data_IF_375326242912
#
_entry.id   IF_375326242912
#
_cell.length_a   1.000
_cell.length_b   1.000
_cell.length_c   1.000
_cell.angle_alpha   90.00
_cell.angle_beta   90.00
_cell.angle_gamma   90.00
#
_symmetry.space_group_name_H-M   'P 1'
#
loop_
_entity.id
_entity.type
_entity.pdbx_description
1 polymer ?
#
# COMPACT_ATOMS: atom_id res chain seq x y z
N UNK A 1 2.96 -15.38 26.02
CA UNK A 1 2.42 -16.80 26.35
C UNK A 1 1.23 -17.09 25.14
N UNK A 2 1.79 -18.05 24.02
CA UNK A 2 0.75 -18.78 23.13
C UNK A 2 1.46 -18.48 21.71
N UNK A 3 2.58 -17.71 21.49
CA UNK A 3 3.16 -16.96 20.69
C UNK A 3 4.90 -17.87 20.53
N UNK A 4 5.31 -18.66 19.61
CA UNK A 4 6.61 -19.15 19.53
C UNK A 4 7.59 -18.02 19.40
N UNK A 5 8.56 -18.23 20.46
CA UNK A 5 9.85 -17.80 20.65
C UNK A 5 10.79 -17.03 19.61
N UNK A 6 11.49 -16.65 18.93
CA UNK A 6 12.41 -16.41 17.41
C UNK A 6 11.50 -16.92 16.39
N UNK A 7 10.49 -16.93 16.50
CA UNK A 7 9.46 -17.35 14.93
C UNK A 7 9.50 -16.02 14.03
N UNK A 8 9.71 -16.62 13.07
CA UNK A 8 9.62 -15.71 11.96
C UNK A 8 8.73 -15.53 10.60
N UNK A 9 8.02 -14.87 10.25
CA UNK A 9 6.64 -14.52 9.60
C UNK A 9 6.93 -13.78 8.13
N UNK A 10 7.00 -14.20 7.28
CA UNK A 10 7.25 -13.65 5.80
C UNK A 10 6.20 -12.82 5.28
N UNK A 11 4.77 -13.29 5.57
CA UNK A 11 3.33 -12.83 5.37
C UNK A 11 3.69 -11.18 5.09
N UNK A 12 3.42 -10.54 3.79
CA UNK A 12 2.72 -9.16 4.27
C UNK A 12 2.05 -8.63 4.89
N UNK A 13 2.11 -7.65 5.88
CA UNK A 13 1.05 -7.18 6.73
C UNK A 13 1.15 -5.30 6.73
N UNK A 14 -0.46 -5.43 7.42
CA UNK A 14 0.06 -3.65 7.21
C UNK A 14 -0.17 -2.99 8.43
N UNK A 15 0.23 -1.63 8.63
CA UNK A 15 -0.32 -0.91 10.11
C UNK A 15 -1.80 -0.82 10.74
N UNK A 16 -2.82 -1.00 9.85
CA UNK A 16 -3.83 -0.84 10.01
C UNK A 16 -4.01 -2.44 10.64
N UNK A 17 -3.35 -3.23 10.69
CA UNK A 17 -3.71 -4.54 11.08
C UNK A 17 -3.35 -4.78 13.27
N UNK A 18 -2.86 -3.93 13.39
CA UNK A 18 -2.23 -3.90 14.83
C UNK A 18 -3.35 -3.44 15.99
N UNK A 19 -4.41 -2.72 15.24
CA UNK A 19 -5.49 -2.72 16.04
C UNK A 19 -6.63 -3.63 16.77
N UNK A 20 -7.11 -4.19 15.34
CA UNK A 20 -7.87 -5.59 15.73
C UNK A 20 -6.87 -6.41 16.38
N UNK A 21 -5.77 -6.68 16.01
CA UNK A 21 -5.23 -7.90 16.73
C UNK A 21 -4.74 -7.38 18.12
N UNK A 22 -4.21 -5.94 18.65
CA UNK A 22 -4.37 -6.04 20.06
C UNK A 22 -5.80 -6.22 20.96
N UNK A 23 -6.83 -5.97 20.10
CA UNK A 23 -8.12 -5.92 20.70
C UNK A 23 -8.85 -7.56 21.03
N UNK A 24 -8.56 -7.91 19.96
CA UNK A 24 -8.21 -9.46 20.14
C UNK A 24 -7.29 -10.32 20.84
N UNK A 25 -6.32 -9.99 21.19
CA UNK A 25 -4.73 -10.14 22.16
C UNK A 25 -5.90 -10.03 23.75
N UNK A 26 -6.57 -8.72 23.48
CA UNK A 26 -7.13 -8.46 24.90
C UNK A 26 -8.08 -9.24 25.35
N UNK A 27 -8.73 -9.90 24.19
CA UNK A 27 -9.79 -9.93 24.63
C UNK A 27 -11.67 -8.85 24.36
N UNK A 28 -11.32 -7.40 23.87
CA UNK A 28 -11.95 -6.65 23.61
C UNK A 28 -13.30 -7.44 22.39
N UNK A 29 -14.10 -6.55 22.22
CA UNK A 29 -15.05 -6.60 21.17
C UNK A 29 -14.44 -6.60 19.60
N UNK A 30 -14.82 -6.65 19.01
CA UNK A 30 -14.00 -6.39 17.61
C UNK A 30 -14.60 -4.92 16.98
N UNK A 31 -13.39 -4.31 16.95
CA UNK A 31 -13.38 -2.85 16.62
C UNK A 31 -14.51 -2.60 15.43
N UNK A 32 -15.73 -2.11 15.20
CA UNK A 32 -16.42 -1.43 13.87
C UNK A 32 -15.43 -0.59 12.98
N UNK A 33 -15.87 -0.88 11.57
CA UNK A 33 -15.40 0.37 10.55
C UNK A 33 -13.96 -0.06 10.81
N UNK A 34 -12.78 -0.99 10.77
CA UNK A 34 -11.77 -0.93 10.65
C UNK A 34 -11.60 -2.02 9.43
N UNK A 35 -10.38 -1.37 9.07
CA UNK A 35 -10.32 -2.42 7.70
C UNK A 35 -9.08 -3.62 7.63
N UNK A 36 -8.34 -3.49 8.92
CA UNK A 36 -7.43 -4.19 9.49
C UNK A 36 -7.83 -5.55 9.83
N UNK A 37 -7.15 -7.04 9.85
CA UNK A 37 -7.03 -8.31 10.35
C UNK A 37 -6.24 -8.17 11.52
N UNK A 38 -7.02 -9.39 12.22
CA UNK A 38 -5.93 -9.68 13.28
C UNK A 38 -4.94 -10.15 12.85
N UNK A 39 -3.94 -10.01 13.49
CA UNK A 39 -2.65 -11.00 12.99
C UNK A 39 -2.30 -12.22 13.91
N UNK A 40 -2.95 -12.54 15.05
CA UNK A 40 -3.19 -13.54 15.78
C UNK A 40 -2.83 -15.30 15.07
N UNK A 41 -3.61 -15.42 13.80
CA UNK A 41 -3.14 -16.56 13.33
C UNK A 41 -1.58 -16.60 13.22
N UNK A 42 -1.00 -15.67 12.67
CA UNK A 42 0.39 -15.47 12.29
C UNK A 42 1.31 -15.74 13.23
N UNK A 43 1.04 -14.91 14.27
CA UNK A 43 1.42 -15.07 15.68
C UNK A 43 1.51 -16.41 15.96
N UNK A 44 0.18 -17.08 15.78
CA UNK A 44 0.51 -18.57 16.79
C UNK A 44 1.08 -19.29 15.78
N UNK A 45 1.00 -18.84 14.29
CA UNK A 45 1.92 -19.80 12.95
C UNK A 45 2.04 -19.06 12.10
N UNK A 46 3.43 -18.79 12.61
CA UNK A 46 3.95 -17.65 11.18
C UNK A 46 3.88 -18.05 9.92
N UNK A 47 3.43 -19.38 9.07
CA UNK A 47 3.25 -19.82 8.02
C UNK A 47 1.87 -20.29 7.56
N UNK A 48 0.67 -19.72 8.79
CA UNK A 48 -0.29 -19.91 8.40
C UNK A 48 -0.65 -19.10 7.18
N UNK A 49 -1.77 -19.50 6.27
CA UNK A 49 -2.58 -19.25 5.12
C UNK A 49 -3.04 -17.78 5.50
N UNK A 50 -2.10 -16.80 4.82
CA UNK A 50 -2.82 -15.43 4.49
C UNK A 50 -3.08 -14.64 3.27
N UNK A 51 -4.14 -14.57 2.64
CA UNK A 51 -4.79 -14.32 1.14
C UNK A 51 -4.75 -12.86 1.04
N UNK A 52 -4.19 -12.05 2.46
CA UNK A 52 -4.63 -11.35 2.14
C UNK A 52 -3.20 -10.33 1.61
N UNK A 53 -2.82 -9.40 0.84
CA UNK A 53 -1.92 -8.91 0.60
C UNK A 53 -1.68 -7.05 1.36
N UNK A 54 -0.95 -7.11 1.44
CA UNK A 54 -0.38 -5.62 2.49
C UNK A 54 -0.52 -4.16 1.22
N UNK A 55 -1.39 -3.48 1.44
CA UNK A 55 -1.83 -2.02 0.70
C UNK A 55 -1.06 -0.86 1.04
N UNK A 56 -0.60 0.05 0.28
CA UNK A 56 0.03 1.18 0.52
C UNK A 56 -1.01 2.27 -0.48
N UNK A 57 -1.15 3.44 0.09
CA UNK A 57 -2.01 4.47 -0.30
C UNK A 57 -0.95 6.04 0.17
N UNK A 58 -0.82 6.38 -1.10
CA UNK A 58 -0.05 7.76 -0.57
C UNK A 58 -0.96 9.04 -1.61
N UNK A 59 -1.99 9.39 -1.21
CA UNK A 59 -2.97 10.89 -1.60
C UNK A 59 -3.86 9.61 -2.76
N UNK A 60 -5.12 10.38 -3.29
CA UNK A 60 -5.82 9.77 -4.27
C UNK A 60 -5.47 8.76 -5.32
N UNK A 61 -5.81 7.95 -6.00
CA UNK A 61 -5.35 6.93 -7.15
C UNK A 61 -3.97 6.82 -7.03
N UNK A 62 -3.21 6.44 -5.96
CA UNK A 62 -1.77 6.20 -5.96
C UNK A 62 -1.58 5.39 -5.06
N UNK A 63 -1.43 3.95 -5.36
CA UNK A 63 -1.61 2.72 -4.20
C UNK A 63 -0.63 1.55 -4.64
N UNK A 64 0.41 1.12 -3.87
CA UNK A 64 0.95 -0.01 -3.93
C UNK A 64 0.35 -1.28 -3.72
N UNK A 65 0.24 -2.69 -3.81
CA UNK A 65 -0.14 -3.87 -3.71
C UNK A 65 1.00 -4.70 -3.06
N UNK A 66 1.31 -4.86 -2.08
CA UNK A 66 2.24 -5.97 -2.21
C UNK A 66 2.24 -7.66 -1.64
N UNK A 67 2.02 -8.65 -2.33
CA UNK A 67 1.91 -9.54 -1.63
C UNK A 67 2.80 -10.22 -1.44
N UNK A 68 3.29 -11.62 -1.55
CA UNK A 68 4.43 -12.35 -1.19
C UNK A 68 6.06 -12.49 -2.03
N UNK A 69 5.48 -12.80 -3.37
CA UNK A 69 5.82 -12.54 -4.65
C UNK A 69 5.83 -11.33 -5.67
N UNK A 70 4.94 -10.71 -5.74
CA UNK A 70 4.62 -9.24 -5.93
C UNK A 70 4.83 -7.98 -5.74
N UNK A 71 5.46 -6.84 -5.52
CA UNK A 71 5.03 -5.61 -5.84
C UNK A 71 4.13 -4.67 -6.77
N UNK A 72 2.95 -4.44 -6.91
CA UNK A 72 2.54 -3.71 -8.01
C UNK A 72 2.22 -2.66 -7.59
N UNK A 73 2.64 -1.18 -8.32
CA UNK A 73 1.97 0.45 -7.99
C UNK A 73 1.53 0.61 -8.87
N UNK A 74 0.23 1.08 -9.05
CA UNK A 74 -0.13 2.25 -9.97
C UNK A 74 -0.23 4.07 -9.50
N UNK A 75 0.13 4.57 -9.97
CA UNK A 75 0.08 6.21 -9.95
C UNK A 75 -1.05 6.72 -10.18
N UNK A 76 -1.47 8.06 -9.47
CA UNK A 76 -2.39 8.66 -10.05
C UNK A 76 -2.68 9.00 -11.76
N UNK A 77 -1.12 9.14 -12.29
CA UNK A 77 -0.95 9.17 -13.83
C UNK A 77 -1.83 8.14 -14.78
N UNK A 78 -1.75 7.30 -14.12
CA UNK A 78 -2.28 5.90 -14.57
C UNK A 78 -0.78 4.56 -14.95
N UNK A 79 0.15 5.46 -14.77
CA UNK A 79 1.73 4.90 -14.42
C UNK A 79 1.71 3.72 -13.81
N UNK A 80 2.43 2.36 -14.13
CA UNK A 80 1.99 1.14 -13.41
C UNK A 80 3.86 1.49 -13.47
N UNK A 81 4.10 -0.08 -11.87
CA UNK A 81 4.81 -0.74 -11.57
C UNK A 81 4.70 -2.14 -11.00
N UNK A 82 5.80 -3.11 -11.54
CA UNK A 82 5.72 -4.58 -11.30
C UNK A 82 6.75 -5.05 -11.04
N UNK A 83 6.98 -5.39 -10.14
CA UNK A 83 8.24 -5.99 -9.36
C UNK A 83 7.88 -7.65 -8.97
N UNK A 84 8.73 -8.36 -9.27
CA UNK A 84 9.07 -9.56 -8.83
C UNK A 84 9.96 -9.86 -7.57
N UNK A 85 9.89 -9.75 -6.70
CA UNK A 85 10.32 -10.15 -5.37
C UNK A 85 10.98 -10.79 -4.93
N UNK A 86 10.85 -11.79 -5.74
CA UNK A 86 11.19 -13.26 -5.32
C UNK A 86 12.81 -13.04 -6.09
N UNK A 87 12.56 -12.74 -7.44
CA UNK A 87 13.82 -12.32 -8.31
C UNK A 87 14.50 -11.27 -8.44
N UNK A 88 13.61 -10.04 -8.06
CA UNK A 88 14.17 -8.76 -7.85
C UNK A 88 13.77 -7.90 -6.53
N UNK A 89 14.23 -8.58 -5.00
CA UNK A 89 14.48 -8.25 -4.27
C UNK A 89 14.19 -6.55 -4.25
N UNK A 90 15.12 -6.13 -5.13
CA UNK A 90 15.89 -4.61 -4.45
C UNK A 90 15.00 -3.98 -5.44
N UNK A 91 14.04 -4.63 -6.42
CA UNK A 91 13.12 -3.83 -7.21
C UNK A 91 13.96 -2.72 -8.11
N UNK A 92 14.88 -3.55 -9.15
CA UNK A 92 15.74 -2.70 -10.22
C UNK A 92 14.91 -2.91 -11.70
N UNK A 93 13.84 -4.16 -11.57
CA UNK A 93 13.17 -4.15 -12.97
C UNK A 93 12.30 -3.89 -13.22
N UNK A 94 11.48 -3.04 -13.91
CA UNK A 94 10.13 -2.43 -13.74
C UNK A 94 9.67 -3.61 -14.96
N UNK A 95 8.67 -4.60 -14.42
CA UNK A 95 8.26 -5.60 -15.60
C UNK A 95 6.91 -5.01 -16.13
N UNK A 96 6.13 -4.21 -15.21
CA UNK A 96 4.84 -3.64 -16.07
C UNK A 96 4.52 -3.11 -17.51
N UNK A 97 5.45 -2.99 -18.24
CA UNK A 97 5.08 -2.45 -19.55
C UNK A 97 5.22 -4.15 -20.57
N UNK A 98 5.43 -4.91 -20.12
CA UNK A 98 5.92 -6.72 -20.62
C UNK A 98 4.42 -7.25 -20.58
N UNK A 99 3.63 -7.44 -21.92
CA UNK A 99 2.55 -8.00 -22.29
C UNK A 99 2.27 -9.56 -21.33
N UNK A 100 3.60 -10.62 -20.99
CA UNK A 100 3.18 -11.63 -20.32
C UNK A 100 2.80 -11.47 -18.95
N UNK A 101 2.88 -10.31 -18.32
CA UNK A 101 2.39 -9.60 -16.89
C UNK A 101 1.26 -9.40 -16.93
N UNK A 102 0.57 -8.95 -18.09
CA UNK A 102 -0.34 -8.33 -17.69
C UNK A 102 -1.73 -9.41 -16.95
N UNK A 103 -1.51 -10.76 -16.86
CA UNK A 103 -2.61 -11.59 -16.13
C UNK A 103 -2.05 -11.27 -14.20
N UNK A 104 -0.61 -10.96 -14.09
CA UNK A 104 -0.09 -10.55 -12.49
C UNK A 104 -0.79 -9.26 -12.20
N UNK A 105 -0.61 -8.24 -13.24
CA UNK A 105 -1.38 -7.01 -12.91
C UNK A 105 -2.70 -7.01 -12.88
N UNK A 106 -3.31 -7.89 -13.31
CA UNK A 106 -4.87 -7.37 -13.06
C UNK A 106 -5.22 -8.58 -12.02
N UNK A 107 -4.85 -9.31 -11.44
CA UNK A 107 -5.28 -9.85 -10.65
C UNK A 107 -4.47 -9.08 -9.10
N UNK A 108 -3.55 -8.38 -9.19
CA UNK A 108 -3.32 -7.63 -8.23
C UNK A 108 -4.36 -6.14 -8.44
N UNK A 109 -4.56 -5.54 -9.11
CA UNK A 109 -5.52 -4.59 -9.31
C UNK A 109 -6.70 -4.62 -8.73
N UNK A 110 -7.19 -6.18 -8.21
CA UNK A 110 -8.22 -6.07 -7.98
C UNK A 110 -8.23 -5.57 -6.22
N UNK A 111 -6.96 -5.63 -5.43
CA UNK A 111 -6.78 -5.35 -4.45
C UNK A 111 -6.78 -3.54 -4.03
N UNK A 112 -6.92 -3.12 -5.28
CA UNK A 112 -6.31 -1.38 -5.09
C UNK A 112 -8.01 -0.80 -4.65
N UNK A 113 -8.23 -0.13 -4.04
CA UNK A 113 -9.24 0.68 -3.10
C UNK A 113 -10.18 1.06 -4.52
N UNK A 114 -11.13 0.76 -4.11
CA UNK A 114 -12.51 0.94 -5.43
C UNK A 114 -13.09 2.07 -5.32
N UNK A 115 -12.73 2.77 -3.93
CA UNK A 115 -13.26 4.03 -3.52
C UNK A 115 -11.91 4.98 -3.34
N UNK A 116 -11.63 5.74 -3.90
CA UNK A 116 -10.67 7.08 -3.91
C UNK A 116 -11.30 8.33 -4.02
N UNK A 117 -11.30 9.08 -2.21
CA UNK A 117 -11.52 9.89 -1.65
C UNK A 117 -10.81 11.11 -1.96
N UNK A 118 -11.37 12.17 -2.57
CA UNK A 118 -10.03 13.17 -2.55
C UNK A 118 -9.80 13.98 -1.23
N UNK A 119 -8.71 14.89 -0.91
CA UNK A 119 -8.53 14.86 0.48
C UNK A 119 -10.06 16.18 0.76
N UNK A 120 -9.41 15.84 2.22
CA UNK A 120 -10.53 16.46 3.06
C UNK A 120 -10.40 18.30 2.49
N UNK A 121 -11.19 18.81 2.03
CA UNK A 121 -10.98 20.83 1.86
C UNK A 121 -10.02 21.21 2.97
N UNK A 122 -9.35 21.88 2.40
CA UNK A 122 -8.17 22.69 3.24
C UNK A 122 -7.19 21.75 4.06
N UNK A 123 -7.05 20.96 3.61
CA UNK A 123 -6.15 19.80 3.58
C UNK A 123 -4.83 19.89 2.86
N UNK A 124 -3.86 20.54 3.09
CA UNK A 124 -2.37 20.66 1.96
C UNK A 124 -2.09 19.08 1.57
N UNK A 125 -2.12 18.72 0.16
CA UNK A 125 -1.55 17.52 -0.06
C UNK A 125 -0.69 17.91 -0.15
N UNK A 126 0.75 17.23 0.40
CA UNK A 126 2.09 17.15 0.08
C UNK A 126 2.66 16.71 -1.42
N UNK A 127 1.59 16.57 -2.10
CA UNK A 127 1.79 16.36 -3.31
C UNK A 127 1.74 17.59 -4.57
N UNK A 128 2.65 17.43 -5.56
CA UNK A 128 2.40 18.16 -6.78
C UNK A 128 1.18 18.10 -7.78
N UNK A 129 0.24 18.88 -7.88
CA UNK A 129 -1.10 18.90 -8.23
C UNK A 129 -0.38 19.48 -9.78
N UNK A 130 -0.70 18.46 -10.55
CA UNK A 130 -0.56 19.54 -12.56
C UNK A 130 -1.97 20.01 -12.66
N UNK A 131 -2.21 21.45 -12.77
CA UNK A 131 -3.39 22.15 -13.05
C UNK A 131 -3.09 22.74 -14.71
N UNK A 132 -4.18 23.28 -15.26
CA UNK A 132 -4.26 24.10 -16.66
C UNK A 132 -3.09 25.22 -16.81
N UNK A 133 -2.64 25.41 -15.63
CA UNK A 133 -1.70 27.11 -15.06
C UNK A 133 -0.17 26.51 -14.82
N UNK A 134 -0.42 25.33 -14.70
CA UNK A 134 1.36 24.49 -14.30
C UNK A 134 0.98 23.70 -13.16
N UNK A 135 2.21 23.56 -12.51
CA UNK A 135 2.56 22.67 -11.24
C UNK A 135 1.98 23.21 -9.62
N UNK A 136 1.46 22.70 -8.98
CA UNK A 136 1.14 23.67 -8.23
C UNK A 136 1.68 22.75 -6.84
N UNK A 137 2.16 23.23 -5.37
CA UNK A 137 2.75 22.56 -4.39
C UNK A 137 1.89 23.34 -3.25
N UNK A 138 1.29 22.24 -2.22
CA UNK A 138 0.81 22.75 -1.22
C UNK A 138 -0.23 24.44 -1.36
N UNK A 139 -1.36 24.17 -2.58
CA UNK A 139 -1.98 25.02 -2.89
C UNK A 139 -1.22 26.76 -3.37
N UNK A 140 -0.05 26.40 -3.87
CA UNK A 140 0.93 27.53 -4.08
C UNK A 140 1.38 27.05 -5.95
N UNK A 141 1.15 27.89 -6.65
CA UNK A 141 2.23 28.02 -8.31
C UNK A 141 3.57 27.40 -7.61
N UNK A 142 4.19 26.98 -8.28
CA UNK A 142 5.48 26.68 -8.23
C UNK A 142 6.20 26.80 -9.82
N UNK A 143 6.66 28.13 -9.71
CA UNK A 143 8.14 28.51 -10.95
C UNK A 143 9.40 27.59 -11.44
N UNK A 144 9.76 27.90 -12.23
CA UNK A 144 10.95 27.18 -12.79
C UNK A 144 12.31 27.38 -11.61
N UNK A 145 12.35 28.65 -11.60
CA UNK A 145 12.95 29.12 -10.36
C UNK A 145 12.53 29.30 -9.03
N UNK A 146 11.49 28.53 -8.66
CA UNK A 146 11.14 28.83 -6.74
C UNK A 146 12.05 27.55 -6.49
N UNK A 147 12.56 27.74 -5.33
CA UNK A 147 13.33 27.71 -4.34
C UNK A 147 12.62 25.82 -3.88
N UNK A 148 13.31 24.88 -4.02
CA UNK A 148 12.76 23.45 -3.92
C UNK A 148 12.46 23.45 -2.29
N UNK A 149 11.21 23.42 -2.53
CA UNK A 149 10.06 23.43 -1.04
C UNK A 149 10.50 21.86 -0.57
N UNK A 150 11.04 22.61 1.05
CA UNK A 150 11.44 21.58 2.39
C UNK A 150 10.58 20.30 2.60
#
# INVERSE_FOLDING_TARGET
PGVQSGARCARPVELLDLYRTLADLCGLPDPPNVEGRSLRPLLQAPDAPWPWPAITTHGPNNHAVRTERWRYIRYADGSEELYDMTADPNEWTNLASLPEYRPVKRRLARWLPRVNTPPVPGSVIRLIELREDGPWWEGKPIGPDDPIPD
#
